data_IF_200620313270
#
_entry.id   IF_200620313270
#
_cell.length_a   1.000
_cell.length_b   1.000
_cell.length_c   1.000
_cell.angle_alpha   90.00
_cell.angle_beta   90.00
_cell.angle_gamma   90.00
#
_symmetry.space_group_name_H-M   'P 1'
#
loop_
_entity.id
_entity.type
_entity.pdbx_description
1 polymer ?
#
# COMPACT_ATOMS: atom_id res chain seq x y z
N UNK A 1 -5.51 0.45 5.94
CA UNK A 1 -6.67 1.29 6.48
C UNK A 1 -6.04 2.19 7.68
N UNK A 2 -5.17 1.65 8.45
CA UNK A 2 -4.41 3.13 9.10
C UNK A 2 -3.88 3.81 8.87
N UNK A 3 -2.59 2.95 8.07
CA UNK A 3 -1.55 3.93 7.22
C UNK A 3 -1.68 4.75 6.58
N UNK A 4 -3.12 4.36 5.80
CA UNK A 4 -3.65 5.17 4.43
C UNK A 4 -4.62 6.94 5.36
N UNK A 5 -4.86 6.39 6.58
CA UNK A 5 -5.58 7.59 7.44
C UNK A 5 -4.76 8.16 7.88
N UNK A 6 -3.13 7.90 8.45
CA UNK A 6 -2.63 8.35 8.90
C UNK A 6 -1.64 9.17 8.20
N UNK A 7 -1.16 8.58 7.07
CA UNK A 7 0.07 10.18 6.33
C UNK A 7 -0.95 11.03 5.65
N UNK A 8 -1.87 11.21 5.55
CA UNK A 8 -2.60 12.22 4.74
C UNK A 8 -2.83 13.34 5.64
N UNK A 9 -2.79 14.72 5.33
CA UNK A 9 -3.39 15.96 5.78
C UNK A 9 -4.53 15.32 5.74
N UNK A 10 -5.10 16.22 6.73
CA UNK A 10 -6.65 16.24 7.15
C UNK A 10 -7.45 16.50 5.69
N UNK A 11 -7.06 17.35 4.80
CA UNK A 11 -7.84 17.99 3.91
C UNK A 11 -8.37 16.76 2.48
N UNK A 12 -6.69 15.69 2.53
CA UNK A 12 -6.60 15.06 1.45
C UNK A 12 -6.61 13.80 2.21
N UNK A 13 -7.10 13.43 3.45
CA UNK A 13 -7.86 12.12 4.13
C UNK A 13 -9.07 11.44 3.54
N UNK A 14 -9.98 12.22 3.27
CA UNK A 14 -11.42 11.36 2.80
C UNK A 14 -10.87 10.94 1.01
N UNK A 15 -10.04 11.68 0.81
CA UNK A 15 -9.52 11.08 -1.06
C UNK A 15 -8.73 10.02 -0.86
N UNK A 16 -7.92 9.99 0.05
CA UNK A 16 -6.65 9.30 -0.15
C UNK A 16 -7.33 7.50 0.28
N UNK A 17 -8.80 7.41 1.49
CA UNK A 17 -9.17 6.23 1.91
C UNK A 17 -9.85 6.14 1.08
N UNK A 18 -10.89 6.77 -0.12
CA UNK A 18 -11.37 6.92 -1.38
C UNK A 18 -10.45 5.70 -1.84
N UNK A 19 -9.11 6.05 -2.85
CA UNK A 19 -8.71 5.74 -3.35
C UNK A 19 -7.84 4.48 -2.76
N UNK A 20 -7.67 3.96 -2.02
CA UNK A 20 -7.34 3.32 -1.37
C UNK A 20 -8.51 1.88 -1.49
N UNK A 21 -9.55 2.44 -0.76
CA UNK A 21 -10.39 1.52 -0.88
C UNK A 21 -10.97 1.15 -2.52
N UNK A 22 -11.07 1.70 -3.13
CA UNK A 22 -11.18 1.55 -4.81
C UNK A 22 -10.47 0.52 -5.22
N UNK A 23 -9.21 0.77 -4.81
CA UNK A 23 -7.92 -0.04 -5.41
C UNK A 23 -7.93 -1.21 -4.56
N UNK A 24 -8.28 -1.31 -3.06
CA UNK A 24 -8.55 -3.11 -2.72
C UNK A 24 -9.31 -3.92 -3.09
N UNK A 25 -10.64 -3.45 -3.41
CA UNK A 25 -12.06 -3.91 -4.02
C UNK A 25 -11.84 -4.28 -5.29
N UNK A 26 -11.07 -3.34 -6.10
CA UNK A 26 -10.78 -3.72 -7.45
C UNK A 26 -9.68 -4.97 -7.35
N UNK A 27 -8.89 -5.46 -6.79
CA UNK A 27 -7.85 -6.17 -6.80
C UNK A 27 -8.23 -7.31 -6.18
N UNK A 28 -9.26 -7.26 -4.98
CA UNK A 28 -9.82 -8.60 -4.90
C UNK A 28 -10.80 -9.10 -5.46
N UNK A 29 -11.69 -7.99 -6.22
CA UNK A 29 -12.39 -8.43 -7.72
C UNK A 29 -11.42 -9.45 -8.31
N UNK A 30 -10.18 -8.99 -9.11
CA UNK A 30 -8.71 -9.55 -9.57
C UNK A 30 -8.54 -10.86 -9.38
N UNK A 31 -8.79 -10.85 -8.19
CA UNK A 31 -7.72 -11.54 -7.32
C UNK A 31 -9.22 -12.78 -7.90
N UNK A 32 -10.50 -13.17 -6.94
CA UNK A 32 -11.48 -13.60 -6.96
C UNK A 32 -11.92 -14.29 -8.58
N UNK A 33 -11.98 -13.24 -9.59
CA UNK A 33 -11.73 -13.82 -10.74
C UNK A 33 -11.02 -14.50 -11.23
N UNK A 34 -9.67 -13.88 -10.94
CA UNK A 34 -8.34 -15.11 -11.83
C UNK A 34 -7.93 -15.86 -11.01
N UNK A 35 -8.24 -16.40 -9.92
CA UNK A 35 -7.62 -17.62 -9.14
C UNK A 35 -8.04 -19.11 -9.46
N UNK A 36 -9.57 -18.96 -9.79
CA UNK A 36 -9.79 -20.06 -10.38
C UNK A 36 -8.75 -20.93 -11.66
N UNK A 37 -8.76 -19.79 -12.44
CA UNK A 37 -7.86 -20.15 -13.66
C UNK A 37 -6.54 -19.98 -13.52
N UNK A 38 -5.75 -19.48 -12.60
CA UNK A 38 -4.31 -19.65 -11.99
C UNK A 38 -3.83 -21.07 -11.35
N UNK A 39 -4.99 -21.32 -10.62
CA UNK A 39 -5.04 -22.45 -9.72
C UNK A 39 -4.83 -23.75 -10.77
N UNK A 40 -5.67 -24.00 -12.02
CA UNK A 40 -5.29 -24.69 -12.92
C UNK A 40 -4.43 -24.68 -14.10
N UNK A 41 -4.11 -23.83 -13.95
CA UNK A 41 -3.29 -23.19 -15.40
C UNK A 41 -1.60 -23.14 -15.10
N UNK A 42 -1.50 -23.04 -13.46
CA UNK A 42 0.16 -22.59 -13.28
C UNK A 42 0.74 -23.20 -12.63
N UNK A 43 1.88 -23.99 -12.96
CA UNK A 43 2.73 -25.32 -12.19
C UNK A 43 1.62 -27.32 -12.50
N UNK A 44 2.30 -27.80 -12.28
CA UNK A 44 1.59 -29.47 -11.94
C UNK A 44 0.48 -29.43 -10.78
N UNK A 45 -0.53 -29.62 -10.78
CA UNK A 45 -1.31 -29.73 -9.58
C UNK A 45 -1.36 -27.84 -8.67
N UNK A 46 -1.30 -27.08 -9.39
CA UNK A 46 -1.08 -25.09 -9.07
C UNK A 46 -0.55 -24.93 -8.35
N UNK A 47 0.45 -25.72 -8.04
CA UNK A 47 1.23 -25.21 -6.83
C UNK A 47 2.41 -24.14 -7.12
N UNK A 48 2.48 -23.35 -8.54
CA UNK A 48 2.55 -22.09 -9.40
C UNK A 48 2.08 -21.60 -8.74
N UNK A 49 0.66 -21.16 -8.84
CA UNK A 49 0.32 -20.06 -7.61
C UNK A 49 0.39 -19.57 -5.93
N UNK A 50 0.91 -20.52 -5.52
CA UNK A 50 1.68 -20.36 -4.08
C UNK A 50 3.11 -19.67 -4.16
N UNK A 51 3.84 -20.06 -5.56
CA UNK A 51 4.67 -19.41 -5.26
C UNK A 51 4.83 -17.74 -6.18
N UNK A 52 3.63 -17.56 -6.48
CA UNK A 52 3.50 -15.95 -7.03
C UNK A 52 3.23 -15.46 -5.80
N UNK A 53 1.94 -15.81 -4.95
CA UNK A 53 1.75 -14.92 -3.96
C UNK A 53 2.53 -14.88 -2.69
N UNK A 54 3.57 -16.26 -2.53
CA UNK A 54 4.62 -15.71 -1.78
C UNK A 54 5.70 -14.97 -2.21
N UNK A 55 6.19 -15.01 -3.63
CA UNK A 55 7.38 -14.02 -3.97
C UNK A 55 6.22 -12.58 -3.93
N UNK A 56 5.67 -11.62 -4.45
CA UNK A 56 4.60 -10.80 -4.13
C UNK A 56 4.50 -10.59 -2.76
N UNK A 57 4.54 -11.44 -2.07
CA UNK A 57 4.10 -10.95 -0.32
C UNK A 57 5.39 -10.86 0.34
N UNK A 58 6.75 -11.42 -0.50
CA UNK A 58 8.06 -10.78 0.05
C UNK A 58 8.82 -9.64 -0.80
N UNK A 59 7.94 -9.81 -1.76
CA UNK A 59 8.37 -7.98 -2.63
C UNK A 59 7.58 -6.82 -1.26
N UNK A 60 6.46 -7.07 -1.21
CA UNK A 60 5.85 -6.02 -0.39
C UNK A 60 6.07 -5.78 0.76
N UNK A 61 6.95 -6.95 1.55
CA UNK A 61 7.44 -6.94 3.06
C UNK A 61 9.16 -6.23 2.46
N UNK A 62 9.75 -6.16 1.38
CA UNK A 62 10.97 -5.13 1.03
C UNK A 62 10.77 -3.56 0.79
N UNK A 63 9.69 -3.83 0.12
CA UNK A 63 8.85 -2.19 -0.17
C UNK A 63 8.37 -1.85 1.13
N UNK A 64 8.08 -2.64 2.39
CA UNK A 64 7.68 -1.87 3.40
C UNK A 64 8.95 -1.68 4.38
N UNK A 65 9.47 -2.62 4.40
CA UNK A 65 10.93 -2.37 5.34
C UNK A 65 11.86 -1.22 4.56
N UNK A 66 11.78 -1.33 3.36
CA UNK A 66 12.47 0.08 2.75
C UNK A 66 11.88 1.64 2.59
N UNK A 67 10.88 1.69 2.31
CA UNK A 67 10.00 2.70 1.59
C UNK A 67 8.99 2.81 2.55
N UNK A 68 8.64 2.55 3.65
CA UNK A 68 7.78 2.57 4.39
C UNK A 68 8.32 3.36 5.76
N UNK A 69 7.71 4.30 6.00
CA UNK A 69 8.06 4.87 7.74
C UNK A 69 7.88 4.71 8.29
N UNK A 70 8.38 4.78 9.37
CA UNK A 70 7.12 4.68 10.96
C UNK A 70 6.44 5.97 11.29
N UNK A 71 5.43 5.76 11.35
CA UNK A 71 4.57 6.84 11.66
C UNK A 71 3.88 6.44 13.21
N UNK A 72 4.50 5.78 14.34
CA UNK A 72 3.86 5.66 15.46
C UNK A 72 4.89 6.68 16.18
N UNK A 73 3.94 7.64 16.95
CA UNK A 73 4.11 8.43 18.02
C UNK A 73 4.37 9.84 17.00
N UNK A 74 4.03 9.86 16.16
CA UNK A 74 3.78 11.51 15.75
C UNK A 74 2.43 11.96 15.79
N UNK A 75 2.34 13.21 15.78
CA UNK A 75 0.85 13.92 15.41
C UNK A 75 0.38 14.02 14.16
N UNK A 76 -0.43 14.02 13.62
CA UNK A 76 -1.06 13.77 12.23
C UNK A 76 -0.36 15.16 11.45
N UNK A 77 -0.35 16.39 12.33
CA UNK A 77 -0.27 17.55 11.77
C UNK A 77 1.68 18.05 11.11
N UNK A 78 2.12 16.52 11.93
CA UNK A 78 3.84 17.03 11.78
C UNK A 78 4.31 15.95 10.52
N UNK A 79 3.25 14.89 9.97
CA UNK A 79 3.38 13.85 8.86
C UNK A 79 4.52 14.12 7.74
N UNK A 80 4.10 15.74 7.42
CA UNK A 80 4.87 16.71 6.60
C UNK A 80 6.14 16.31 6.50
N UNK A 81 6.94 16.39 7.99
CA UNK A 81 8.17 16.56 8.00
C UNK A 81 9.12 15.09 7.90
N UNK A 82 8.00 14.34 7.91
CA UNK A 82 8.32 12.68 7.40
C UNK A 82 8.81 12.61 6.06
N UNK A 83 8.40 13.19 5.11
CA UNK A 83 8.66 13.42 3.80
C UNK A 83 8.86 14.42 3.58
N UNK A 84 9.80 15.50 4.50
CA UNK A 84 10.45 16.43 3.36
C UNK A 84 9.85 17.27 2.72
N UNK A 85 8.39 17.79 3.27
CA UNK A 85 8.14 19.40 2.77
C UNK A 85 7.63 20.41 3.41
N UNK A 86 8.70 20.26 4.73
CA UNK A 86 8.69 21.70 5.46
C UNK A 86 10.03 22.55 5.21
N UNK A 87 10.98 21.87 4.34
CA UNK A 87 12.18 22.74 4.22
C UNK A 87 11.51 23.17 2.67
N UNK A 88 10.94 22.77 2.19
CA UNK A 88 10.43 23.68 0.65
C UNK A 88 9.88 24.79 1.06
N UNK A 89 8.82 24.83 1.99
CA UNK A 89 8.07 26.33 2.25
C UNK A 89 8.83 27.08 2.99
N UNK A 90 9.68 26.55 3.71
CA UNK A 90 11.02 27.52 4.56
C UNK A 90 11.72 28.10 3.13
N UNK A 91 12.13 27.48 2.70
CA UNK A 91 12.61 28.02 1.03
C UNK A 91 11.52 28.79 0.18
N UNK A 92 10.55 29.13 0.20
CA UNK A 92 9.79 29.72 -0.76
C UNK A 92 9.60 31.20 0.21
N UNK A 93 9.62 31.45 1.46
CA UNK A 93 9.35 32.57 1.87
C UNK A 93 11.26 32.97 2.32
#
# INVERSE_FOLDING_TARGET
WIYISEIPTVRLRSLNIAIGATTQWLFNFVIARSSPSVLTTLGKEGYGTYLIFGSLSFLMFLFAFFFVPEAKGMFLEDMDEIFGIVELSARML
#
